data_IF_386362863859
#
_entry.id   IF_386362863859
#
_cell.length_a   1.000
_cell.length_b   1.000
_cell.length_c   1.000
_cell.angle_alpha   90.00
_cell.angle_beta   90.00
_cell.angle_gamma   90.00
#
_symmetry.space_group_name_H-M   'P 1'
#
loop_
_entity.id
_entity.type
_entity.pdbx_description
1 polymer ?
#
# COMPACT_ATOMS: atom_id res chain seq x y z
N UNK A 1 -54.96 19.18 18.77
CA UNK A 1 -54.79 19.20 17.81
C UNK A 1 -55.35 18.67 16.43
N UNK A 2 -55.49 18.55 15.40
CA UNK A 2 -56.08 17.19 14.52
C UNK A 2 -55.01 16.10 14.06
N UNK A 3 -55.30 14.86 14.26
CA UNK A 3 -54.37 13.69 14.16
C UNK A 3 -53.48 14.28 12.48
N UNK A 4 -54.43 14.75 11.72
CA UNK A 4 -53.32 15.21 10.26
C UNK A 4 -52.33 15.80 10.73
N UNK A 5 -52.60 16.75 11.40
CA UNK A 5 -51.82 18.30 11.87
C UNK A 5 -50.52 17.38 12.27
N UNK A 6 -50.52 16.44 13.57
CA UNK A 6 -49.54 16.13 14.25
C UNK A 6 -48.87 15.30 13.42
N UNK A 7 -49.64 14.22 12.70
CA UNK A 7 -48.54 13.37 11.49
C UNK A 7 -47.71 13.78 10.75
N UNK A 8 -48.18 15.03 10.20
CA UNK A 8 -47.78 16.00 9.27
C UNK A 8 -46.20 16.50 9.90
N UNK A 9 -46.41 17.43 11.49
CA UNK A 9 -45.70 17.47 11.81
C UNK A 9 -44.02 16.85 12.38
N UNK A 10 -44.23 15.35 12.71
CA UNK A 10 -44.13 14.61 13.32
C UNK A 10 -43.20 13.97 11.98
N UNK A 11 -43.65 13.74 10.97
CA UNK A 11 -43.20 13.28 9.97
C UNK A 11 -42.09 13.97 9.09
N UNK A 12 -42.20 15.87 9.18
CA UNK A 12 -41.18 16.64 9.11
C UNK A 12 -40.25 16.74 9.92
N UNK A 13 -40.27 16.40 11.26
CA UNK A 13 -39.07 16.65 12.05
C UNK A 13 -38.42 15.21 11.99
N UNK A 14 -38.93 14.38 11.91
CA UNK A 14 -38.23 12.50 11.28
C UNK A 14 -37.03 13.20 9.90
N UNK A 15 -37.93 13.42 8.78
CA UNK A 15 -37.13 14.49 8.03
C UNK A 15 -35.85 14.79 8.28
N UNK A 16 -36.05 16.04 8.75
CA UNK A 16 -35.26 16.95 9.32
C UNK A 16 -33.76 16.45 10.05
N UNK A 17 -34.39 15.95 10.84
CA UNK A 17 -33.12 14.69 11.78
C UNK A 17 -32.70 13.54 10.78
N UNK A 18 -33.42 13.21 9.78
CA UNK A 18 -32.17 12.12 8.86
C UNK A 18 -31.69 12.79 7.94
N UNK A 19 -31.70 14.23 7.48
CA UNK A 19 -31.47 15.05 6.48
C UNK A 19 -29.98 15.03 7.01
N UNK A 20 -30.03 15.65 8.23
CA UNK A 20 -28.83 16.09 9.08
C UNK A 20 -27.89 15.34 9.46
N UNK A 21 -28.30 14.28 10.00
CA UNK A 21 -27.79 12.89 10.25
C UNK A 21 -26.74 12.42 8.55
N UNK A 22 -27.68 12.45 7.63
CA UNK A 22 -27.01 12.16 5.99
C UNK A 22 -26.33 13.14 5.97
N UNK A 23 -26.23 14.57 6.14
CA UNK A 23 -25.15 15.16 5.84
C UNK A 23 -24.48 15.70 6.96
N UNK A 24 -24.27 15.26 7.97
CA UNK A 24 -23.25 14.91 9.22
C UNK A 24 -22.27 13.60 8.49
N UNK A 25 -22.79 12.50 7.86
CA UNK A 25 -22.38 11.66 7.77
C UNK A 25 -21.23 11.65 6.21
N UNK A 26 -21.65 12.65 5.55
CA UNK A 26 -20.86 12.59 4.44
C UNK A 26 -19.91 13.19 4.57
N UNK A 27 -20.35 14.58 5.35
CA UNK A 27 -19.05 15.55 6.24
C UNK A 27 -18.19 14.44 6.67
N UNK A 28 -17.97 13.82 7.59
CA UNK A 28 -17.67 13.01 8.29
C UNK A 28 -16.89 11.92 7.25
N UNK A 29 -17.24 11.36 6.87
CA UNK A 29 -16.52 10.42 4.99
C UNK A 29 -15.74 10.81 4.49
N UNK A 30 -16.22 12.44 4.20
CA UNK A 30 -15.05 13.21 3.28
C UNK A 30 -13.88 13.46 3.89
N UNK A 31 -14.22 14.40 5.16
CA UNK A 31 -12.97 14.27 5.96
C UNK A 31 -12.16 13.41 6.69
N UNK A 32 -12.27 12.24 6.64
CA UNK A 32 -11.68 10.84 6.87
C UNK A 32 -10.89 10.53 5.30
N UNK A 33 -11.53 10.72 4.26
CA UNK A 33 -10.54 10.12 3.12
C UNK A 33 -9.92 11.98 2.55
N UNK A 34 -9.82 12.65 3.27
CA UNK A 34 -8.57 14.04 3.37
C UNK A 34 -7.27 13.48 3.94
N UNK A 35 -7.09 12.49 4.90
CA UNK A 35 -6.30 12.02 5.55
C UNK A 35 -5.50 12.93 6.46
N UNK A 36 -5.76 13.54 7.61
CA UNK A 36 -4.69 14.24 8.75
C UNK A 36 -5.76 15.76 8.43
N UNK A 37 -6.87 15.55 9.62
CA UNK A 37 -7.49 16.80 10.30
C UNK A 37 -8.24 15.97 11.15
N UNK A 38 -7.47 15.65 12.68
CA UNK A 38 -8.57 14.77 13.62
C UNK A 38 -9.30 16.01 14.15
N UNK A 39 -8.93 17.24 14.19
CA UNK A 39 -9.71 18.85 14.38
C UNK A 39 -10.75 18.79 13.97
N UNK A 40 -10.80 18.57 12.22
CA UNK A 40 -12.18 18.58 11.28
C UNK A 40 -12.97 17.60 11.84
N UNK A 41 -12.32 16.46 12.05
CA UNK A 41 -13.34 15.02 12.22
C UNK A 41 -14.15 15.52 13.75
N UNK A 42 -13.52 15.82 14.92
CA UNK A 42 -13.90 16.86 16.07
C UNK A 42 -14.97 17.14 16.25
N UNK A 43 -14.72 18.61 15.42
CA UNK A 43 -15.71 19.18 14.94
C UNK A 43 -16.97 19.16 14.52
N UNK A 44 -16.79 17.97 13.19
CA UNK A 44 -17.95 17.65 12.04
C UNK A 44 -19.18 16.76 13.08
N UNK A 45 -18.13 15.83 13.82
CA UNK A 45 -18.80 14.97 14.85
C UNK A 45 -19.74 16.24 15.45
N UNK A 46 -19.19 16.96 16.31
CA UNK A 46 -19.66 17.46 17.62
C UNK A 46 -20.53 18.72 17.59
N UNK A 47 -20.62 19.10 16.27
CA UNK A 47 -21.60 19.98 15.74
C UNK A 47 -23.05 19.26 15.03
N UNK A 48 -22.83 18.04 14.27
CA UNK A 48 -23.97 17.22 13.84
C UNK A 48 -24.53 16.52 14.90
N UNK A 49 -23.91 15.95 15.78
CA UNK A 49 -24.29 15.45 17.17
C UNK A 49 -25.08 16.67 18.02
N UNK A 50 -24.56 17.57 17.60
CA UNK A 50 -25.17 18.76 18.67
C UNK A 50 -26.65 19.47 17.93
N UNK A 51 -26.63 19.53 16.56
CA UNK A 51 -28.08 19.82 15.53
C UNK A 51 -28.75 18.98 15.72
N UNK A 52 -28.83 17.54 15.37
CA UNK A 52 -29.26 16.14 15.75
C UNK A 52 -30.31 16.40 17.26
N UNK A 53 -29.57 17.03 18.41
CA UNK A 53 -29.89 17.22 20.04
C UNK A 53 -30.48 18.07 19.71
N UNK A 54 -30.55 19.21 19.14
CA UNK A 54 -31.42 20.38 18.99
C UNK A 54 -32.65 20.37 18.23
N UNK A 55 -32.41 19.82 17.16
CA UNK A 55 -33.51 18.85 16.41
C UNK A 55 -34.73 18.48 17.30
N UNK A 56 -33.70 17.52 17.74
CA UNK A 56 -34.65 16.40 18.77
C UNK A 56 -35.60 17.27 20.19
N UNK A 57 -34.79 18.27 21.19
CA UNK A 57 -35.18 19.21 21.30
C UNK A 57 -36.49 19.90 21.43
N UNK A 58 -36.53 20.14 19.87
CA UNK A 58 -37.15 21.32 19.37
C UNK A 58 -38.66 20.54 18.76
N UNK A 59 -38.52 19.55 18.58
CA UNK A 59 -39.52 18.66 18.47
C UNK A 59 -40.24 18.07 19.73
N UNK A 60 -39.80 17.71 20.73
CA UNK A 60 -40.09 17.59 22.04
C UNK A 60 -40.78 18.74 22.88
N UNK A 61 -40.15 19.83 22.30
CA UNK A 61 -40.97 21.40 22.67
C UNK A 61 -42.03 21.52 22.12
N UNK A 62 -42.39 21.01 20.71
CA UNK A 62 -43.35 21.91 20.02
C UNK A 62 -44.24 20.82 19.75
N UNK A 63 -44.35 19.62 20.12
CA UNK A 63 -45.02 18.84 19.10
C UNK A 63 -45.48 17.73 21.13
N UNK A 64 -46.40 17.62 21.69
CA UNK A 64 -46.78 16.87 22.65
C UNK A 64 -46.74 15.25 22.38
N UNK A 65 -46.32 14.62 22.79
CA UNK A 65 -45.57 12.86 22.45
C UNK A 65 -44.93 12.43 21.47
N UNK A 66 -44.73 13.65 20.70
CA UNK A 66 -43.56 12.82 19.82
C UNK A 66 -41.98 12.38 19.84
N UNK A 67 -41.61 12.71 21.11
CA UNK A 67 -40.57 12.85 21.54
C UNK A 67 -39.90 11.38 21.67
N UNK A 68 -40.51 10.48 21.84
CA UNK A 68 -40.22 8.84 21.65
C UNK A 68 -40.25 8.47 20.10
N UNK A 69 -41.07 9.25 19.00
CA UNK A 69 -40.92 8.69 17.63
C UNK A 69 -39.74 9.49 16.87
N UNK A 70 -39.44 10.38 17.36
CA UNK A 70 -38.04 11.30 17.06
C UNK A 70 -36.82 10.52 17.27
N UNK A 71 -36.55 10.59 18.71
CA UNK A 71 -35.67 9.70 19.06
C UNK A 71 -35.00 7.98 18.72
N UNK A 72 -36.75 7.76 18.49
CA UNK A 72 -36.33 6.35 17.86
C UNK A 72 -35.60 6.65 16.63
N UNK A 73 -36.28 7.55 15.62
CA UNK A 73 -36.03 7.54 14.24
C UNK A 73 -34.66 7.69 14.11
N UNK A 74 -34.41 8.81 15.44
CA UNK A 74 -32.88 9.97 15.38
C UNK A 74 -31.42 8.27 15.20
N UNK A 75 -32.00 7.43 16.44
CA UNK A 75 -31.31 6.16 16.67
C UNK A 75 -31.20 4.94 15.38
N UNK A 76 -32.36 4.96 14.52
CA UNK A 76 -32.04 4.42 13.43
C UNK A 76 -30.99 5.17 12.42
N UNK A 77 -31.40 6.16 12.43
CA UNK A 77 -30.77 6.98 11.77
C UNK A 77 -28.71 6.91 12.04
N UNK A 78 -28.52 6.89 13.27
CA UNK A 78 -27.56 6.91 13.46
C UNK A 78 -26.68 5.53 13.32
N UNK A 79 -27.52 4.30 13.88
CA UNK A 79 -26.98 2.90 13.14
C UNK A 79 -26.56 2.91 11.57
N UNK A 80 -27.49 3.25 10.97
CA UNK A 80 -27.56 3.37 9.66
C UNK A 80 -26.05 3.65 9.58
N UNK A 81 -25.75 5.29 9.59
CA UNK A 81 -24.87 5.88 9.37
C UNK A 81 -23.34 5.25 9.37
N UNK A 82 -23.57 4.87 10.78
CA UNK A 82 -22.32 4.30 11.68
C UNK A 82 -22.20 3.01 10.90
N UNK A 83 -22.78 2.11 10.61
CA UNK A 83 -22.97 0.77 9.51
C UNK A 83 -22.21 0.75 7.90
N UNK A 84 -22.70 2.28 7.74
CA UNK A 84 -22.24 2.66 6.50
C UNK A 84 -20.95 3.00 6.57
N UNK A 85 -20.13 4.18 7.29
CA UNK A 85 -18.86 4.12 7.61
C UNK A 85 -18.30 3.34 7.72
N UNK A 86 -18.37 1.75 9.21
CA UNK A 86 -17.84 0.94 9.35
C UNK A 86 -17.72 0.01 7.76
N UNK A 87 -18.68 -0.09 6.99
CA UNK A 87 -18.02 -0.81 5.68
C UNK A 87 -17.50 -0.30 4.59
N UNK A 88 -17.24 1.50 4.90
CA UNK A 88 -16.58 1.79 3.77
C UNK A 88 -15.02 1.63 4.52
N UNK A 89 -15.30 2.01 5.36
CA UNK A 89 -13.44 1.53 6.14
C UNK A 89 -12.90 0.03 6.29
N UNK A 90 -13.88 -0.81 5.99
CA UNK A 90 -13.28 -1.88 5.85
C UNK A 90 -12.93 -2.44 3.92
N UNK A 91 -13.66 -2.01 3.44
CA UNK A 91 -13.35 -1.92 2.17
C UNK A 91 -11.90 -1.52 1.51
N UNK A 92 -11.92 -0.16 2.26
CA UNK A 92 -10.37 0.84 2.23
C UNK A 92 -9.16 -0.16 2.86
N UNK A 93 -9.57 -0.79 4.09
CA UNK A 93 -8.85 -1.75 4.30
C UNK A 93 -8.01 -2.78 3.80
N UNK A 94 -9.03 -3.60 3.18
CA UNK A 94 -8.91 -5.07 2.16
C UNK A 94 -8.32 -4.15 0.46
N UNK A 95 -8.57 -3.12 0.19
CA UNK A 95 -7.61 -2.67 -0.81
C UNK A 95 -6.30 -2.62 -0.21
N UNK A 96 -5.87 -1.89 0.70
CA UNK A 96 -4.94 -1.26 1.16
C UNK A 96 -4.09 -2.26 1.26
N UNK A 97 -4.43 -3.34 2.10
CA UNK A 97 -3.63 -4.39 1.92
C UNK A 97 -3.42 -4.99 0.55
N UNK A 98 -4.34 -5.22 -0.31
CA UNK A 98 -3.97 -5.70 -1.72
C UNK A 98 -3.22 -5.02 -2.31
N UNK A 99 -3.14 -3.30 -1.91
CA UNK A 99 -2.21 -2.50 -2.83
C UNK A 99 -0.65 -3.02 -2.50
N UNK A 100 -0.25 -2.86 -0.92
CA UNK A 100 0.70 -3.50 -0.14
C UNK A 100 0.99 -4.26 -0.27
N UNK A 101 0.68 -5.57 -0.73
CA UNK A 101 1.18 -7.01 -0.99
C UNK A 101 1.19 -6.96 -2.69
N UNK A 102 0.17 -6.02 -3.56
CA UNK A 102 0.72 -5.70 -4.99
C UNK A 102 2.38 -5.08 -5.12
N UNK A 103 2.29 -3.64 -4.18
CA UNK A 103 3.68 -3.28 -4.18
C UNK A 103 4.75 -4.17 -3.67
N UNK A 104 4.61 -4.90 -2.93
CA UNK A 104 5.85 -6.06 -1.94
C UNK A 104 6.27 -7.05 -3.48
N UNK A 105 4.78 -7.45 -4.63
CA UNK A 105 5.46 -8.41 -4.90
C UNK A 105 6.04 -7.57 -6.22
N UNK A 106 5.63 -6.39 -7.26
CA UNK A 106 6.37 -6.22 -7.57
C UNK A 106 8.17 -5.33 -7.09
N UNK A 107 8.39 -5.09 -6.26
CA UNK A 107 9.61 -5.00 -5.96
C UNK A 107 10.53 -6.08 -5.48
N UNK A 108 9.77 -7.05 -5.38
CA UNK A 108 10.93 -8.48 -5.29
C UNK A 108 10.84 -8.92 -7.22
N UNK A 109 9.79 -8.49 -7.91
CA UNK A 109 10.04 -8.82 -9.22
C UNK A 109 10.93 -7.46 -9.63
N UNK A 110 11.16 -6.60 -9.05
CA UNK A 110 12.07 -5.67 -10.07
C UNK A 110 13.57 -5.81 -9.29
N UNK A 111 13.52 -6.70 -7.81
CA UNK A 111 15.08 -6.72 -7.72
C UNK A 111 15.88 -8.08 -8.29
N UNK A 112 14.70 -9.00 -8.95
CA UNK A 112 15.36 -9.95 -9.86
C UNK A 112 15.58 -9.47 -10.99
N UNK A 113 14.87 -9.06 -11.49
CA UNK A 113 15.32 -8.83 -12.91
C UNK A 113 16.50 -7.40 -12.89
N UNK A 114 16.85 -6.98 -12.02
CA UNK A 114 18.00 -6.23 -11.68
C UNK A 114 19.25 -6.54 -11.49
N UNK A 115 18.81 -7.91 -11.00
CA UNK A 115 20.18 -9.14 -10.46
C UNK A 115 20.39 -9.76 -11.90
N UNK A 116 19.16 -10.01 -12.81
CA UNK A 116 19.28 -10.62 -14.13
C UNK A 116 20.16 -9.68 -15.01
N UNK A 117 19.62 -8.29 -15.34
CA UNK A 117 20.21 -7.46 -15.98
C UNK A 117 21.89 -7.39 -16.08
N UNK A 118 21.75 -7.10 -14.57
CA UNK A 118 23.55 -7.14 -14.02
C UNK A 118 24.34 -8.27 -14.67
N UNK A 119 23.68 -9.57 -14.28
CA UNK A 119 24.48 -10.85 -14.58
C UNK A 119 24.91 -10.90 -16.50
N UNK A 120 23.29 -10.32 -16.93
CA UNK A 120 23.44 -10.85 -18.74
C UNK A 120 23.89 -9.49 -18.82
N UNK A 121 24.69 -8.27 -18.33
CA UNK A 121 25.39 -7.40 -18.95
C UNK A 121 26.96 -8.16 -19.02
N UNK A 122 27.55 -9.05 -17.80
CA UNK A 122 28.88 -9.78 -18.03
C UNK A 122 29.07 -10.58 -19.11
N UNK A 123 27.83 -11.11 -19.29
CA UNK A 123 27.83 -12.04 -20.24
C UNK A 123 27.72 -11.76 -22.07
N UNK A 124 26.78 -10.78 -22.42
CA UNK A 124 26.58 -10.19 -23.55
C UNK A 124 27.84 -9.03 -23.74
N UNK A 125 28.10 -8.50 -23.23
CA UNK A 125 29.27 -7.68 -23.33
C UNK A 125 30.68 -8.01 -23.03
N UNK A 126 31.00 -8.11 -24.66
CA UNK A 126 32.18 -8.37 -25.12
C UNK A 126 33.30 -7.64 -24.22
N UNK A 127 33.26 -6.85 -24.15
CA UNK A 127 34.53 -6.08 -23.46
C UNK A 127 33.87 -6.24 -21.84
N UNK A 128 33.05 -6.92 -21.19
CA UNK A 128 33.17 -7.09 -19.78
C UNK A 128 33.73 -8.78 -19.81
N UNK A 129 33.45 -9.55 -21.07
CA UNK A 129 33.99 -11.06 -20.67
C UNK A 129 35.75 -10.68 -20.97
N UNK A 130 36.29 -10.10 -21.46
CA UNK A 130 37.41 -9.67 -21.85
C UNK A 130 38.03 -9.07 -19.95
N UNK A 131 37.82 -8.50 -19.52
CA UNK A 131 37.58 -7.66 -18.49
C UNK A 131 37.85 -8.61 -16.97
N UNK A 132 36.50 -9.56 -16.60
CA UNK A 132 36.41 -10.46 -16.09
C UNK A 132 36.02 -11.78 -16.75
N UNK A 133 37.07 -12.11 -17.13
CA UNK A 133 36.84 -13.93 -17.75
C UNK A 133 36.00 -14.64 -16.76
N UNK A 134 36.47 -14.56 -15.54
CA UNK A 134 36.40 -15.35 -13.92
C UNK A 134 35.07 -15.41 -13.95
N UNK A 135 33.94 -14.31 -14.31
CA UNK A 135 33.01 -14.19 -14.16
C UNK A 135 31.68 -15.59 -15.04
N UNK A 136 32.74 -15.65 -16.23
CA UNK A 136 31.65 -16.78 -17.77
C UNK A 136 32.66 -18.01 -17.30
N UNK A 137 33.15 -18.29 -16.13
CA UNK A 137 34.18 -19.57 -16.03
C UNK A 137 33.17 -20.59 -15.10
N UNK A 138 32.45 -21.28 -15.41
CA UNK A 138 31.11 -22.10 -14.82
C UNK A 138 32.39 -22.94 -13.84
N UNK A 139 33.48 -23.59 -14.23
CA UNK A 139 34.38 -24.25 -13.21
C UNK A 139 34.74 -23.63 -11.73
N UNK A 140 34.64 -22.18 -11.62
CA UNK A 140 34.72 -21.91 -10.32
C UNK A 140 33.93 -21.91 -9.32
N UNK A 141 33.92 -22.45 -8.21
CA UNK A 141 32.97 -22.30 -7.04
C UNK A 141 31.68 -21.37 -6.94
N UNK A 142 32.57 -20.16 -7.09
CA UNK A 142 31.45 -18.75 -7.00
C UNK A 142 30.35 -18.56 -8.05
N UNK A 143 31.02 -18.70 -9.64
CA UNK A 143 29.86 -18.85 -10.48
C UNK A 143 29.24 -19.85 -10.47
N UNK A 144 29.38 -21.22 -10.06
CA UNK A 144 28.56 -22.34 -10.01
C UNK A 144 26.91 -22.27 -8.81
N UNK A 145 27.88 -21.57 -7.77
CA UNK A 145 26.84 -21.11 -6.93
C UNK A 145 26.17 -19.87 -7.18
N UNK A 146 26.61 -18.78 -7.81
CA UNK A 146 25.78 -17.62 -8.62
C UNK A 146 23.97 -18.60 -9.57
N UNK A 147 25.26 -19.56 -10.54
CA UNK A 147 24.10 -20.14 -11.46
C UNK A 147 23.07 -21.07 -10.74
N UNK A 148 22.97 -21.69 -9.55
CA UNK A 148 22.64 -22.52 -8.63
C UNK A 148 21.45 -21.80 -7.93
N UNK A 149 22.01 -20.42 -7.56
CA UNK A 149 20.76 -19.72 -6.76
C UNK A 149 20.22 -19.04 -7.60
N UNK A 150 20.35 -18.69 -9.54
CA UNK A 150 19.55 -18.53 -10.03
C UNK A 150 18.75 -19.39 -10.55
N UNK A 151 19.04 -20.45 -10.28
CA UNK A 151 17.78 -22.16 -10.65
C UNK A 151 16.93 -21.88 -9.63
N UNK A 152 17.68 -21.98 -8.44
CA UNK A 152 16.37 -22.04 -7.09
C UNK A 152 15.62 -20.63 -7.37
N UNK A 153 15.99 -19.37 -7.63
CA UNK A 153 15.03 -18.31 -7.75
C UNK A 153 14.25 -18.31 -8.31
N UNK A 154 14.35 -18.60 -9.72
CA UNK A 154 13.78 -19.25 -10.79
C UNK A 154 12.36 -19.79 -10.60
N UNK A 155 12.76 -21.11 -9.54
CA UNK A 155 11.58 -21.87 -9.10
C UNK A 155 10.76 -21.24 -8.34
N UNK A 156 11.26 -20.41 -7.55
CA UNK A 156 10.55 -19.85 -6.28
C UNK A 156 9.51 -18.60 -7.14
N UNK A 157 10.59 -18.17 -7.99
CA UNK A 157 9.55 -16.97 -9.04
C UNK A 157 7.99 -17.69 -9.66
N UNK A 158 8.40 -18.85 -10.15
CA UNK A 158 7.25 -19.67 -10.40
C UNK A 158 6.09 -19.96 -9.96
N UNK A 159 6.96 -20.46 -8.49
CA UNK A 159 5.83 -20.95 -7.46
C UNK A 159 5.33 -19.49 -6.69
N UNK A 160 5.90 -18.68 -6.55
CA UNK A 160 5.07 -16.94 -6.47
C UNK A 160 4.36 -16.77 -7.11
N UNK A 161 4.26 -16.85 -8.83
CA UNK A 161 3.65 -16.32 -9.29
C UNK A 161 2.26 -16.94 -9.46
N UNK A 162 2.44 -18.25 -9.09
CA UNK A 162 1.33 -19.29 -9.17
C UNK A 162 -0.02 -19.12 -7.56
N UNK A 163 1.32 -18.29 -6.51
CA UNK A 163 1.07 -17.89 -5.46
C UNK A 163 0.77 -19.08 -4.51
N UNK A 164 1.65 -20.50 -4.60
CA UNK A 164 2.02 -21.11 -4.00
C UNK A 164 3.32 -21.49 -2.95
N UNK A 165 3.81 -20.63 -3.01
CA UNK A 165 5.25 -20.14 -2.39
C UNK A 165 5.01 -19.03 -1.94
N UNK A 166 5.53 -18.13 -0.48
CA UNK A 166 5.35 -17.10 -0.12
C UNK A 166 6.33 -15.90 -0.14
N UNK A 167 5.69 -14.51 -0.15
CA UNK A 167 6.67 -13.56 -0.35
C UNK A 167 8.04 -13.94 0.09
N UNK A 168 8.25 -14.44 2.23
CA UNK A 168 8.99 -14.73 2.57
C UNK A 168 10.69 -15.20 1.58
N UNK A 169 9.75 -16.38 1.28
CA UNK A 169 10.63 -17.56 0.88
C UNK A 169 11.38 -16.96 -0.46
N UNK A 170 10.32 -16.28 -0.99
CA UNK A 170 11.02 -16.06 -2.81
C UNK A 170 12.10 -14.59 -2.19
N UNK A 171 12.11 -13.95 -1.21
CA UNK A 171 12.54 -12.60 -0.61
C UNK A 171 13.88 -13.34 -0.11
N UNK A 172 14.05 -14.27 0.64
CA UNK A 172 14.75 -15.27 1.07
C UNK A 172 16.33 -15.62 0.06
N UNK A 173 15.36 -16.50 -0.99
CA UNK A 173 16.53 -16.96 -2.28
C UNK A 173 16.94 -15.75 -3.24
N UNK A 174 16.10 -14.66 -3.28
CA UNK A 174 16.21 -12.89 -3.92
C UNK A 174 18.00 -13.02 -3.29
N UNK A 175 17.80 -13.04 -1.85
CA UNK A 175 19.29 -12.13 -1.25
C UNK A 175 20.18 -13.07 -1.41
N UNK A 176 19.77 -14.55 -1.06
CA UNK A 176 21.30 -15.75 -1.73
C UNK A 176 21.74 -15.50 -2.88
N UNK A 177 20.68 -15.26 -3.77
CA UNK A 177 21.14 -14.76 -5.44
C UNK A 177 21.60 -13.61 -5.44
N UNK A 178 21.55 -12.38 -4.85
CA UNK A 178 22.54 -11.22 -5.13
C UNK A 178 23.56 -11.25 -3.83
N UNK A 179 23.99 -12.40 -3.29
CA UNK A 179 25.23 -12.68 -2.52
C UNK A 179 25.77 -13.47 -3.39
N UNK A 180 25.62 -14.12 -3.93
CA UNK A 180 26.32 -15.06 -4.86
C UNK A 180 26.84 -14.31 -5.85
N UNK A 181 26.00 -13.81 -6.84
CA UNK A 181 26.38 -12.36 -7.65
C UNK A 181 27.45 -11.84 -6.90
N UNK A 182 27.48 -10.89 -5.88
CA UNK A 182 28.27 -10.09 -5.16
C UNK A 182 29.72 -10.55 -4.51
N UNK A 183 29.54 -12.44 -4.03
CA UNK A 183 30.60 -12.92 -3.85
C UNK A 183 31.74 -13.20 -5.32
N UNK A 184 30.46 -13.47 -6.80
CA UNK A 184 31.05 -13.87 -7.71
C UNK A 184 32.48 -12.59 -8.38
N UNK A 185 31.26 -11.70 -8.12
CA UNK A 185 32.02 -9.80 -9.01
C UNK A 185 33.37 -9.87 -7.73
N UNK A 186 33.33 -10.07 -6.86
CA UNK A 186 34.89 -10.24 -6.06
C UNK A 186 36.12 -10.89 -6.00
N UNK A 187 35.16 -12.25 -6.62
CA UNK A 187 36.58 -13.18 -6.78
C UNK A 187 36.79 -13.33 -8.33
N UNK A 188 36.05 -12.39 -9.07
CA UNK A 188 36.55 -11.78 -10.29
C UNK A 188 36.91 -10.78 -10.38
N UNK A 189 37.20 -9.95 -9.01
CA UNK A 189 38.13 -8.31 -9.08
C UNK A 189 37.22 -7.26 -9.45
N UNK A 190 35.89 -7.15 -9.48
CA UNK A 190 34.63 -6.29 -9.75
C UNK A 190 35.01 -5.62 -8.47
N UNK A 191 35.40 -4.11 -8.41
CA UNK A 191 35.76 -3.13 -7.24
C UNK A 191 33.99 -2.83 -7.45
N UNK A 192 32.93 -2.39 -6.97
CA UNK A 192 32.31 -1.81 -6.65
C UNK A 192 31.64 -0.43 -6.70
N UNK A 193 33.54 0.11 -5.91
CA UNK A 193 33.43 1.51 -6.36
C UNK A 193 34.01 2.25 -7.84
N UNK A 194 32.53 2.85 -8.17
CA UNK A 194 32.36 3.55 -9.37
C UNK A 194 33.36 4.92 -9.04
N UNK A 195 34.58 4.58 -9.66
CA UNK A 195 35.53 5.18 -10.02
C UNK A 195 35.67 4.69 -11.02
N UNK A 196 35.61 5.51 -12.71
CA UNK A 196 36.26 4.51 -13.73
C UNK A 196 37.48 4.01 -13.67
N UNK A 197 38.19 2.88 -14.83
CA UNK A 197 39.34 2.38 -14.89
C UNK A 197 40.10 3.53 -14.96
N UNK A 198 41.42 3.84 -14.01
CA UNK A 198 42.57 4.92 -13.92
C UNK A 198 43.11 3.79 -15.35
N UNK A 199 43.26 4.17 -16.37
CA UNK A 199 43.56 4.15 -17.73
C UNK A 199 45.15 3.48 -16.77
N UNK A 200 45.40 2.84 -16.89
CA UNK A 200 47.29 2.46 -16.81
C UNK A 200 47.89 3.30 -17.37
N UNK A 201 48.85 4.15 -16.74
CA UNK A 201 49.49 5.51 -17.89
C UNK A 201 50.77 4.12 -18.25
N UNK A 202 50.76 3.42 -19.29
CA UNK A 202 51.38 2.97 -19.97
C UNK A 202 52.39 3.56 -21.06
N UNK A 203 52.00 4.74 -20.96
CA UNK A 203 52.59 5.13 -22.51
C UNK A 203 53.31 6.97 -22.62
N UNK A 204 53.76 6.84 -21.50
CA UNK A 204 54.65 8.41 -21.45
C UNK A 204 55.97 7.91 -20.58
N UNK A 205 57.02 6.90 -21.09
CA UNK A 205 58.25 7.14 -21.57
C UNK A 205 58.65 6.62 -22.43
N UNK A 206 58.95 7.21 -23.46
CA UNK A 206 59.75 7.11 -24.38
C UNK A 206 59.72 8.18 -25.27
N UNK A 207 60.98 9.23 -25.57
CA UNK A 207 61.55 10.53 -25.36
C UNK A 207 61.48 11.46 -24.69
N UNK A 208 62.81 11.67 -23.55
CA UNK A 208 63.64 12.49 -23.57
C UNK A 208 65.05 11.84 -23.22
#
# INVERSE_FOLDING_TARGET
>A
MDPASFVLQASIAVAVVGILTILTALALAACLKRDNDVDSLFWYGFSGLSAVIFAIIGAAATIPGSGGLVTAGALVCVGVAAGWLWRGEHERKIKLAGEALRRERETLKGRHERVLQQWVSYELDPAAAIDFPAMTDLSRTDTSRLIRSMRTAALLRERFDAGDAGSAEYSTALTGLEDALAAAEVSAGVSRDGVGPTRSAHGARMLD
#
